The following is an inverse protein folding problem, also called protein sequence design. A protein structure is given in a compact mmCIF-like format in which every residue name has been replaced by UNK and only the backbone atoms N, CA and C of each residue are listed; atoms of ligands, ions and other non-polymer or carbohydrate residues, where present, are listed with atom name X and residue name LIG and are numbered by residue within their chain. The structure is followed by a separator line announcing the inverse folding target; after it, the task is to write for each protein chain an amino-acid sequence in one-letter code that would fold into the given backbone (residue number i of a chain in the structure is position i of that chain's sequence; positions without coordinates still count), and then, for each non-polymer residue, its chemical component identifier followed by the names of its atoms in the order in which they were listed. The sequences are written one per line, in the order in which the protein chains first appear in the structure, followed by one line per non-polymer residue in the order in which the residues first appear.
data_IF_332727114649
#
_entry.id   IF_332727114649
#
_cell.length_a   1.000
_cell.length_b   1.000
_cell.length_c   1.000
_cell.angle_alpha   90.00
_cell.angle_beta   90.00
_cell.angle_gamma   90.00
#
_symmetry.space_group_name_H-M   'P 1'
#
loop_
_entity.id
_entity.type
_entity.pdbx_description
1 polymer ?
#
# COMPACT_ATOMS: atom_id res chain seq x y z
N UNK A 1 -11.79 12.61 2.28
CA UNK A 1 -10.87 12.11 1.16
C UNK A 1 -12.36 11.30 0.72
N UNK A 2 -12.34 11.38 -0.97
CA UNK A 2 -13.12 10.77 -1.70
C UNK A 2 -13.38 9.08 -1.40
N UNK A 3 -14.55 8.50 -1.49
CA UNK A 3 -14.65 6.96 -1.34
C UNK A 3 -13.32 5.97 -1.85
N UNK A 4 -13.35 5.21 -1.24
CA UNK A 4 -12.02 4.14 -1.51
C UNK A 4 -12.54 3.46 -2.96
N UNK A 5 -12.18 3.59 -4.14
CA UNK A 5 -12.02 2.46 -5.24
C UNK A 5 -11.54 1.28 -5.61
N UNK A 6 -11.98 0.38 -5.55
CA UNK A 6 -11.33 -1.36 -5.76
C UNK A 6 -11.19 -1.22 -7.19
N UNK A 7 -9.60 -1.31 -7.31
CA UNK A 7 -8.68 -2.17 -8.62
C UNK A 7 -8.39 -2.84 -8.52
N UNK A 8 -7.81 -3.45 -9.91
CA UNK A 8 -6.87 -4.66 -10.11
C UNK A 8 -5.57 -4.72 -10.52
N UNK A 9 -4.25 -4.73 -9.70
CA UNK A 9 -3.22 -4.68 -10.10
C UNK A 9 -2.71 -5.88 -10.42
N UNK A 10 -1.06 -6.16 -11.07
CA UNK A 10 -0.61 -7.15 -11.40
C UNK A 10 0.86 -6.94 -10.97
N UNK A 11 1.32 -7.64 -10.06
CA UNK A 11 2.50 -7.70 -9.40
C UNK A 11 3.51 -8.87 -9.25
N UNK A 12 4.48 -8.87 -9.44
CA UNK A 12 5.44 -10.36 -9.18
C UNK A 12 4.59 -10.85 -7.84
N UNK A 13 4.74 -12.18 -7.48
CA UNK A 13 4.67 -13.34 -6.86
C UNK A 13 5.08 -13.12 -5.54
N UNK A 14 6.49 -12.62 -5.93
CA UNK A 14 7.45 -12.91 -4.67
C UNK A 14 7.61 -11.48 -4.12
N UNK A 15 6.77 -10.40 -4.28
CA UNK A 15 6.86 -9.50 -3.54
C UNK A 15 5.09 -9.34 -2.76
N UNK A 16 4.01 -9.76 -3.65
CA UNK A 16 2.95 -10.01 -2.82
C UNK A 16 3.30 -10.64 -1.36
N UNK A 17 4.01 -12.08 -1.91
CA UNK A 17 4.15 -12.63 -0.57
C UNK A 17 4.90 -11.71 0.68
N UNK A 18 5.52 -10.74 -0.14
CA UNK A 18 6.76 -10.17 1.56
C UNK A 18 5.71 -8.77 1.76
N UNK A 19 4.75 -8.33 1.05
CA UNK A 19 3.59 -7.57 1.32
C UNK A 19 3.18 -8.42 2.08
N UNK A 20 2.21 -9.13 2.35
CA UNK A 20 1.43 -10.32 2.80
C UNK A 20 2.16 -10.26 4.37
N UNK A 21 3.14 -11.11 4.52
CA UNK A 21 4.10 -11.01 5.47
C UNK A 21 4.57 -9.60 6.74
N UNK A 22 4.80 -8.94 5.63
CA UNK A 22 5.12 -7.44 6.51
C UNK A 22 3.71 -6.92 7.25
N UNK A 23 2.63 -6.86 6.55
CA UNK A 23 1.42 -6.20 7.11
C UNK A 23 0.74 -7.03 8.11
N UNK A 24 1.08 -8.50 7.85
CA UNK A 24 0.57 -9.52 9.15
C UNK A 24 1.45 -9.40 10.01
N UNK A 25 2.50 -8.56 10.01
CA UNK A 25 3.28 -8.15 11.88
C UNK A 25 3.72 -6.64 11.77
N UNK A 26 2.62 -5.50 11.17
CA UNK A 26 2.29 -4.47 11.65
C UNK A 26 0.47 -4.15 11.50
N UNK A 27 0.02 -4.49 12.46
CA UNK A 27 -1.21 -4.10 12.31
C UNK A 27 -1.90 -2.71 12.05
N UNK A 28 -0.92 -1.90 11.97
CA UNK A 28 -1.55 -0.51 12.03
C UNK A 28 -1.66 0.00 10.56
N UNK A 29 -1.41 -1.10 9.43
CA UNK A 29 -1.67 -0.70 7.99
C UNK A 29 -3.39 -1.27 7.44
N UNK A 30 -4.17 -2.32 8.45
CA UNK A 30 -4.46 -2.88 8.42
C UNK A 30 -4.82 -3.71 7.60
N UNK A 31 -4.14 -3.35 5.98
CA UNK A 31 -4.53 -4.64 5.16
C UNK A 31 -3.65 -3.96 4.07
N UNK A 32 -3.58 -4.88 3.04
CA UNK A 32 -2.33 -4.73 1.99
C UNK A 32 -3.21 -3.86 1.37
N UNK A 33 -3.75 -3.27 1.19
CA UNK A 33 -4.86 -1.84 0.19
C UNK A 33 -4.07 -0.68 1.22
N UNK A 34 -4.06 -1.25 2.30
CA UNK A 34 -3.95 0.65 3.67
C UNK A 34 -2.53 0.44 3.25
N UNK A 35 -1.73 -0.53 3.50
CA UNK A 35 -0.05 -0.37 3.56
C UNK A 35 0.26 0.17 1.71
N UNK A 36 -0.64 -0.36 0.95
CA UNK A 36 -0.13 0.23 -0.44
C UNK A 36 -0.36 1.77 -0.60
N UNK A 37 -1.62 1.76 -0.17
CA UNK A 37 -2.20 3.71 -0.04
C UNK A 37 -1.20 4.23 0.58
N UNK A 38 -0.62 3.71 2.08
CA UNK A 38 0.27 4.69 2.94
C UNK A 38 1.75 4.47 1.88
N UNK A 39 1.99 3.73 1.14
CA UNK A 39 3.69 3.85 0.65
C UNK A 39 3.37 5.10 -0.30
N UNK A 40 1.96 4.82 -1.26
CA UNK A 40 2.49 5.15 -2.34
C UNK A 40 2.02 6.83 -2.23
N UNK A 41 1.32 7.02 -1.01
CA UNK A 41 1.14 8.40 -0.63
C UNK A 41 1.84 9.55 -0.73
N UNK A 42 2.86 8.28 0.91
CA UNK A 42 4.29 9.02 1.24
C UNK A 42 5.40 9.40 0.06
N UNK A 43 5.29 8.48 -0.95
CA UNK A 43 6.42 8.62 -2.14
C UNK A 43 5.74 9.94 -3.01
N UNK A 44 4.53 9.61 -3.30
CA UNK A 44 3.53 10.54 -4.45
C UNK A 44 3.49 12.12 -3.54
N UNK A 45 3.04 12.12 -2.37
CA UNK A 45 2.24 13.58 -2.11
C UNK A 45 3.85 14.27 -1.37
N UNK A 46 4.76 13.21 -0.97
CA UNK A 46 6.54 14.05 -0.36
C UNK A 46 6.94 14.27 -1.27
N UNK A 47 6.88 13.74 -2.62
CA UNK A 47 7.79 14.37 -4.08
C UNK A 47 7.26 15.74 -4.73
N UNK A 48 5.46 16.34 -3.96
CA UNK A 48 5.24 16.93 -4.65
C UNK A 48 5.64 18.43 -4.05
N UNK A 49 6.53 18.11 -2.64
CA UNK A 49 6.90 18.97 -1.87
C UNK A 49 8.22 19.74 -1.82
N UNK A 50 8.54 19.10 -2.82
CA UNK A 50 9.78 19.97 -3.70
C UNK A 50 10.39 20.61 -4.63
#
# INVERSE_FOLDING_TARGET
MGEAEKINVTLPSLLIRRIDQFVAQQPEYGSRSGFLARVAADKVIATERR
#
